data_IF_911499134110
#
_entry.id   IF_911499134110
#
_cell.length_a   1.000
_cell.length_b   1.000
_cell.length_c   1.000
_cell.angle_alpha   90.00
_cell.angle_beta   90.00
_cell.angle_gamma   90.00
#
_symmetry.space_group_name_H-M   'P 1'
#
loop_
_entity.id
_entity.type
_entity.pdbx_description
1 polymer ?
#
# COMPACT_ATOMS: atom_id res chain seq x y z
N UNK A 1 28.47 -17.13 73.35
CA UNK A 1 27.70 -17.78 72.48
C UNK A 1 25.94 -17.33 71.42
N UNK A 2 26.26 -17.00 70.75
CA UNK A 2 25.32 -15.87 70.02
C UNK A 2 24.80 -16.47 68.57
N UNK A 3 23.45 -17.01 68.71
CA UNK A 3 22.75 -17.67 67.86
C UNK A 3 22.77 -16.82 66.15
N UNK A 4 22.91 -18.02 65.47
CA UNK A 4 22.52 -17.59 64.11
C UNK A 4 21.29 -17.17 63.46
N UNK A 5 20.44 -16.80 63.34
CA UNK A 5 19.19 -16.41 62.26
C UNK A 5 19.47 -17.14 61.40
N UNK A 6 18.32 -18.64 60.90
CA UNK A 6 18.43 -19.09 59.57
C UNK A 6 17.14 -18.34 59.01
N UNK A 7 17.69 -17.69 57.78
CA UNK A 7 16.61 -16.70 56.95
C UNK A 7 15.57 -18.14 56.32
N UNK A 8 14.74 -18.01 56.19
CA UNK A 8 14.14 -18.67 55.35
C UNK A 8 14.15 -19.13 53.81
N UNK A 9 14.35 -19.64 53.28
CA UNK A 9 14.44 -20.29 51.90
C UNK A 9 12.92 -20.09 50.91
N UNK A 10 12.67 -19.08 50.71
CA UNK A 10 11.38 -18.53 49.74
C UNK A 10 12.09 -17.39 49.13
N UNK A 11 12.58 -17.50 48.11
CA UNK A 11 12.60 -16.52 46.46
C UNK A 11 14.27 -16.96 46.10
N UNK A 12 13.33 -18.00 45.24
CA UNK A 12 14.51 -18.77 43.97
C UNK A 12 13.82 -19.43 42.86
N UNK A 13 12.98 -18.56 42.32
CA UNK A 13 12.08 -19.81 40.96
C UNK A 13 12.41 -18.16 39.70
N UNK A 14 13.23 -17.61 39.63
CA UNK A 14 13.22 -17.40 38.56
C UNK A 14 14.51 -18.64 38.10
N UNK A 15 13.96 -19.50 37.28
CA UNK A 15 14.37 -20.03 36.25
C UNK A 15 14.77 -19.36 34.59
N UNK A 16 15.60 -18.41 34.46
CA UNK A 16 16.23 -18.38 33.89
C UNK A 16 15.98 -19.34 32.65
N UNK A 17 15.23 -19.16 31.49
CA UNK A 17 15.40 -20.20 30.68
C UNK A 17 16.51 -19.73 29.30
N UNK A 18 17.80 -20.44 29.64
CA UNK A 18 18.78 -20.26 28.44
C UNK A 18 18.09 -20.80 27.48
N UNK A 19 17.14 -20.32 26.34
CA UNK A 19 16.66 -20.25 24.83
C UNK A 19 18.66 -20.66 24.26
N UNK A 20 18.86 -22.00 24.82
CA UNK A 20 20.21 -22.75 23.99
C UNK A 20 19.50 -23.09 22.69
N UNK A 21 19.37 -21.86 21.95
CA UNK A 21 18.97 -22.00 20.35
C UNK A 21 20.01 -22.63 19.82
N UNK A 22 20.46 -23.78 19.68
CA UNK A 22 21.46 -24.42 19.37
C UNK A 22 21.31 -24.61 17.53
N UNK A 23 21.07 -23.13 16.73
CA UNK A 23 21.21 -22.91 15.57
C UNK A 23 22.13 -24.08 15.10
N UNK A 24 21.87 -25.72 14.55
CA UNK A 24 22.60 -26.46 14.25
C UNK A 24 23.06 -25.67 12.68
N UNK A 25 23.94 -25.01 12.55
CA UNK A 25 24.19 -24.13 11.49
C UNK A 25 24.39 -25.89 10.34
N UNK A 26 23.84 -26.82 9.63
CA UNK A 26 23.57 -27.49 8.57
C UNK A 26 24.32 -27.24 7.71
N UNK A 27 25.91 -26.32 7.27
CA UNK A 27 26.72 -26.37 6.62
C UNK A 27 26.93 -27.54 5.92
N UNK A 28 26.16 -28.86 5.36
CA UNK A 28 26.36 -30.18 4.63
C UNK A 28 26.21 -29.35 3.36
N UNK A 29 27.67 -28.68 2.75
CA UNK A 29 28.09 -28.86 1.08
C UNK A 29 28.10 -30.30 0.66
N UNK A 30 27.11 -30.89 1.19
CA UNK A 30 26.58 -32.56 -0.25
C UNK A 30 25.61 -32.03 -1.96
N UNK A 31 26.57 -32.64 -2.29
CA UNK A 31 25.67 -32.26 -3.66
C UNK A 31 24.12 -33.38 -3.24
N UNK A 32 23.16 -32.44 -3.07
CA UNK A 32 22.01 -33.30 -3.04
C UNK A 32 21.10 -33.35 -4.43
N UNK A 33 21.09 -34.54 -4.73
CA UNK A 33 20.31 -34.26 -6.28
C UNK A 33 18.95 -33.99 -5.65
N UNK A 34 18.11 -33.67 -6.08
CA UNK A 34 17.03 -33.13 -5.32
C UNK A 34 15.35 -33.92 -6.14
N UNK A 35 15.79 -34.95 -5.78
CA UNK A 35 14.37 -35.65 -5.30
C UNK A 35 13.61 -35.07 -3.95
N UNK A 36 12.82 -33.58 -4.48
CA UNK A 36 12.11 -33.45 -3.23
C UNK A 36 11.25 -33.63 -2.96
N UNK A 37 10.96 -34.24 -1.55
CA UNK A 37 9.54 -34.45 -1.24
C UNK A 37 8.66 -33.72 -1.07
N UNK A 38 8.46 -32.74 -1.51
CA UNK A 38 7.80 -31.83 -1.50
C UNK A 38 7.93 -30.71 -3.09
N UNK A 39 6.29 -30.51 -3.79
CA UNK A 39 6.60 -29.51 -4.94
C UNK A 39 7.62 -28.24 -4.56
N UNK A 40 7.64 -28.25 -5.93
CA UNK A 40 8.60 -26.65 -6.03
C UNK A 40 7.46 -25.47 -5.21
N UNK A 41 8.05 -24.12 -5.07
CA UNK A 41 7.08 -23.50 -4.73
C UNK A 41 7.31 -22.57 -6.21
N UNK A 42 5.58 -21.57 -6.22
CA UNK A 42 5.25 -21.58 -6.99
C UNK A 42 6.34 -20.24 -8.08
N UNK A 43 7.03 -19.28 -6.59
CA UNK A 43 7.97 -18.41 -7.71
C UNK A 43 8.90 -18.79 -7.81
N UNK A 44 9.37 -20.28 -7.50
CA UNK A 44 10.73 -20.46 -7.48
C UNK A 44 10.40 -21.17 -9.07
N UNK A 45 9.13 -22.17 -9.35
CA UNK A 45 9.12 -22.48 -10.63
C UNK A 45 8.91 -21.84 -11.70
N UNK A 46 8.40 -20.32 -11.58
CA UNK A 46 8.15 -19.32 -12.02
C UNK A 46 9.40 -18.86 -12.57
N UNK A 47 10.68 -18.61 -11.83
CA UNK A 47 11.60 -17.91 -11.84
C UNK A 47 12.61 -19.06 -12.37
N UNK A 48 12.14 -20.22 -12.07
CA UNK A 48 13.32 -21.36 -12.98
C UNK A 48 12.91 -21.54 -14.70
N UNK A 49 11.89 -21.17 -14.72
CA UNK A 49 10.92 -21.15 -16.23
C UNK A 49 11.54 -19.74 -17.20
N UNK A 50 11.89 -18.86 -16.42
CA UNK A 50 12.17 -17.13 -16.85
C UNK A 50 13.84 -17.44 -17.09
N UNK A 51 14.38 -18.19 -16.06
CA UNK A 51 15.89 -17.97 -16.47
C UNK A 51 16.05 -19.73 -17.38
N UNK A 52 15.59 -20.29 -18.09
CA UNK A 52 15.61 -21.33 -19.11
C UNK A 52 15.93 -22.78 -17.97
N UNK A 53 16.15 -23.16 -17.13
CA UNK A 53 16.84 -24.10 -15.82
C UNK A 53 15.45 -25.24 -15.81
N UNK A 54 16.33 -25.76 -16.88
CA UNK A 54 15.57 -27.44 -17.01
C UNK A 54 15.32 -28.17 -15.79
N UNK A 55 14.55 -29.14 -15.84
CA UNK A 55 14.26 -29.67 -14.21
C UNK A 55 15.54 -30.78 -14.04
N UNK A 56 16.07 -31.08 -14.77
CA UNK A 56 17.79 -31.17 -14.67
C UNK A 56 18.69 -30.71 -14.13
N UNK A 57 18.57 -29.30 -14.13
CA UNK A 57 20.04 -28.54 -14.04
C UNK A 57 19.54 -27.90 -12.53
N UNK A 58 18.45 -28.14 -12.24
CA UNK A 58 17.47 -27.82 -10.54
C UNK A 58 18.61 -28.86 -9.93
N UNK A 59 19.15 -29.89 -10.48
CA UNK A 59 19.56 -31.26 -9.34
C UNK A 59 20.93 -30.70 -9.10
N UNK A 60 21.59 -29.24 -9.73
CA UNK A 60 22.47 -28.82 -9.63
C UNK A 60 23.01 -27.66 -8.91
N UNK A 61 21.46 -26.89 -8.17
CA UNK A 61 21.62 -25.78 -7.47
C UNK A 61 21.55 -26.34 -6.06
N UNK A 62 22.72 -25.70 -5.30
CA UNK A 62 22.48 -25.78 -3.57
C UNK A 62 21.86 -25.66 -3.16
N UNK A 63 20.52 -25.99 -2.24
CA UNK A 63 19.04 -25.86 -1.94
C UNK A 63 19.64 -24.98 -0.62
N UNK A 64 19.66 -24.32 0.22
CA UNK A 64 19.60 -23.84 1.39
C UNK A 64 18.45 -23.84 2.27
N UNK A 65 17.43 -23.99 2.18
CA UNK A 65 16.31 -24.30 2.84
C UNK A 65 16.01 -25.01 3.99
N UNK A 66 14.92 -25.24 4.47
CA UNK A 66 14.50 -26.02 5.62
C UNK A 66 14.60 -27.12 4.74
N UNK A 67 14.75 -28.29 5.16
CA UNK A 67 14.74 -30.11 4.79
C UNK A 67 15.01 -29.86 3.02
N UNK A 68 16.11 -29.10 3.20
CA UNK A 68 16.89 -29.25 1.39
C UNK A 68 15.87 -28.44 0.48
N UNK A 69 15.50 -27.22 0.75
CA UNK A 69 14.07 -26.99 -0.07
C UNK A 69 15.07 -26.09 -0.96
N UNK A 70 14.24 -26.12 -2.02
CA UNK A 70 15.17 -24.79 -2.89
C UNK A 70 14.86 -23.54 -2.42
N UNK A 71 15.27 -22.83 -2.66
CA UNK A 71 14.91 -20.97 -1.95
C UNK A 71 14.89 -20.19 -3.60
N UNK A 72 14.37 -19.04 -3.59
CA UNK A 72 14.24 -18.26 -4.72
C UNK A 72 15.71 -17.70 -4.33
N UNK A 73 16.50 -17.45 -3.15
CA UNK A 73 17.79 -16.73 -3.28
C UNK A 73 19.16 -17.84 -4.01
N UNK A 74 18.88 -19.34 -3.96
CA UNK A 74 19.38 -20.48 -4.28
C UNK A 74 19.47 -20.25 -5.70
N UNK A 75 18.83 -20.05 -6.36
CA UNK A 75 18.18 -19.83 -7.51
C UNK A 75 18.98 -19.12 -8.59
N UNK A 76 18.93 -17.64 -7.64
CA UNK A 76 19.36 -16.37 -8.16
C UNK A 76 21.03 -16.30 -8.08
N UNK A 77 21.16 -17.34 -6.59
CA UNK A 77 22.79 -17.28 -6.63
C UNK A 77 23.10 -18.20 -7.87
N UNK A 78 22.80 -19.29 -8.35
CA UNK A 78 23.71 -20.00 -9.50
C UNK A 78 22.86 -18.97 -10.59
N UNK A 79 22.33 -18.57 -10.92
CA UNK A 79 22.31 -17.65 -12.17
C UNK A 79 23.27 -16.71 -12.15
N UNK A 80 23.95 -16.33 -11.16
CA UNK A 80 25.20 -15.80 -10.90
C UNK A 80 24.42 -14.31 -10.64
N UNK A 81 22.94 -13.69 -10.55
CA UNK A 81 21.95 -12.34 -10.42
C UNK A 81 22.31 -11.88 -9.03
N UNK A 82 23.24 -12.86 -8.06
CA UNK A 82 23.63 -12.60 -6.78
C UNK A 82 25.36 -12.61 -7.07
N UNK A 83 25.83 -11.35 -6.52
CA UNK A 83 27.39 -11.21 -6.32
C UNK A 83 27.79 -12.67 -5.31
N UNK A 84 28.67 -13.08 -5.34
CA UNK A 84 29.56 -14.30 -4.16
C UNK A 84 30.21 -13.62 -3.11
N UNK A 85 30.31 -12.29 -3.36
CA UNK A 85 30.70 -11.69 -2.26
C UNK A 85 30.15 -10.40 -0.94
N UNK A 86 28.75 -10.77 -1.67
CA UNK A 86 27.23 -10.64 -1.03
C UNK A 86 27.46 -10.59 0.36
N UNK A 87 27.66 -11.94 0.89
CA UNK A 87 27.26 -12.48 1.90
C UNK A 87 28.12 -12.00 3.25
N UNK A 88 29.45 -11.90 2.46
CA UNK A 88 30.64 -11.76 3.50
C UNK A 88 30.66 -9.98 3.53
N UNK A 89 30.30 -9.15 2.58
CA UNK A 89 30.17 -8.17 3.07
C UNK A 89 28.71 -7.59 3.87
N UNK A 90 27.84 -8.17 3.64
CA UNK A 90 27.05 -7.97 4.93
C UNK A 90 27.27 -8.43 5.62
N UNK A 91 27.95 -9.60 6.27
CA UNK A 91 28.36 -10.12 7.21
C UNK A 91 29.05 -8.88 8.17
N UNK A 92 29.97 -8.35 7.16
CA UNK A 92 31.02 -7.47 7.99
C UNK A 92 30.15 -6.15 8.29
N UNK A 93 29.43 -5.75 7.30
CA UNK A 93 28.91 -4.53 7.80
C UNK A 93 28.15 -4.71 8.96
N UNK A 94 27.23 -6.01 9.31
CA UNK A 94 26.42 -6.10 10.45
C UNK A 94 27.10 -5.86 11.21
N UNK A 95 28.43 -6.88 11.73
CA UNK A 95 29.45 -6.90 11.98
C UNK A 95 29.97 -5.39 13.08
N UNK A 96 29.65 -4.20 12.27
CA UNK A 96 30.40 -2.77 12.22
C UNK A 96 29.57 -2.16 12.44
N UNK A 97 28.10 -2.43 12.44
CA UNK A 97 26.92 -1.65 12.65
C UNK A 97 26.14 -2.04 14.33
N UNK A 98 26.52 -3.70 14.15
CA UNK A 98 26.14 -4.07 15.76
C UNK A 98 27.02 -3.28 16.81
N UNK A 99 28.00 -2.80 16.62
CA UNK A 99 28.71 -2.36 17.68
C UNK A 99 28.75 -0.97 17.42
N UNK A 100 27.22 -0.49 18.63
CA UNK A 100 27.23 0.83 18.66
C UNK A 100 28.11 1.88 19.19
N UNK A 101 29.23 2.32 18.64
CA UNK A 101 29.73 3.35 19.16
C UNK A 101 29.64 4.86 20.24
N UNK A 102 29.48 5.16 21.23
CA UNK A 102 28.50 5.95 21.65
C UNK A 102 30.20 6.94 22.40
N UNK A 103 31.03 6.62 21.67
CA UNK A 103 32.50 7.50 22.60
C UNK A 103 32.30 8.93 22.05
N UNK A 104 31.64 9.53 20.82
CA UNK A 104 31.54 10.64 20.65
C UNK A 104 30.22 11.70 20.79
N UNK A 105 29.32 10.94 21.84
CA UNK A 105 28.14 11.26 22.22
C UNK A 105 28.41 12.46 23.35
N UNK A 106 28.36 13.82 23.34
CA UNK A 106 28.67 14.54 24.50
C UNK A 106 27.15 14.79 25.14
N UNK A 107 26.58 14.08 26.32
CA UNK A 107 25.88 14.17 26.94
C UNK A 107 25.38 15.66 27.48
N UNK A 108 24.39 16.34 26.77
CA UNK A 108 23.58 17.49 26.98
C UNK A 108 22.79 17.51 28.36
N UNK A 109 23.53 17.82 29.30
CA UNK A 109 23.25 18.29 30.85
C UNK A 109 22.05 18.91 30.45
N UNK A 110 20.73 18.85 30.61
CA UNK A 110 19.54 19.62 31.11
C UNK A 110 19.76 20.43 31.89
N UNK A 111 19.58 21.43 31.34
CA UNK A 111 19.21 23.11 32.00
C UNK A 111 17.54 23.16 32.28
N UNK A 112 17.29 23.87 33.16
CA UNK A 112 16.16 24.07 34.00
C UNK A 112 15.54 25.17 33.11
N UNK A 113 13.98 24.97 32.82
CA UNK A 113 13.50 26.40 32.47
C UNK A 113 13.74 27.45 33.06
N UNK A 114 13.41 28.51 32.33
CA UNK A 114 12.46 28.80 30.89
C UNK A 114 13.07 30.48 30.33
N UNK A 115 13.04 30.89 29.16
CA UNK A 115 12.54 31.72 28.85
C UNK A 115 12.27 32.14 26.93
N UNK A 116 11.04 32.49 26.60
CA UNK A 116 10.66 32.65 25.05
C UNK A 116 11.72 33.63 24.47
N UNK A 117 11.73 32.96 23.18
CA UNK A 117 11.79 33.78 22.00
C UNK A 117 11.01 32.84 20.72
N UNK A 118 9.79 33.41 20.22
CA UNK A 118 9.68 33.34 18.84
C UNK A 118 10.25 34.15 18.24
N UNK A 119 10.97 33.36 16.72
CA UNK A 119 11.24 33.70 15.60
C UNK A 119 11.02 32.82 14.29
N UNK A 120 10.17 33.43 13.79
CA UNK A 120 9.85 32.65 12.38
C UNK A 120 11.52 32.65 11.42
N UNK A 121 11.74 31.89 11.08
CA UNK A 121 12.55 31.24 9.70
C UNK A 121 11.94 30.23 8.98
N UNK A 122 11.56 30.56 7.96
CA UNK A 122 11.77 29.69 6.81
C UNK A 122 11.47 28.18 6.06
N UNK A 123 9.78 28.27 6.31
CA UNK A 123 9.68 27.41 4.97
C UNK A 123 10.89 26.64 4.19
N UNK A 124 11.72 25.93 4.41
CA UNK A 124 13.10 25.35 3.64
C UNK A 124 11.63 24.20 2.55
N UNK A 125 12.00 24.67 0.99
CA UNK A 125 11.17 24.19 -0.05
C UNK A 125 10.76 22.68 0.14
N UNK A 126 9.89 22.23 -0.08
CA UNK A 126 9.39 20.72 -0.66
C UNK A 126 9.63 21.13 -2.54
N UNK A 127 10.15 19.46 -2.60
CA UNK A 127 10.06 19.17 -3.77
C UNK A 127 9.21 19.33 -4.66
N UNK A 128 9.22 20.27 -5.72
CA UNK A 128 8.06 19.87 -6.70
C UNK A 128 7.37 19.03 -7.29
N UNK A 129 6.40 18.23 -7.29
CA UNK A 129 5.87 17.71 -8.47
C UNK A 129 4.69 16.99 -7.82
N UNK A 130 3.03 17.51 -7.83
CA UNK A 130 2.24 17.00 -8.52
C UNK A 130 1.33 18.75 -8.21
N UNK A 131 1.79 18.80 -9.32
CA UNK A 131 0.96 20.19 -10.02
C UNK A 131 -0.62 19.37 -10.67
N UNK A 132 -1.53 20.34 -10.30
CA UNK A 132 -2.47 19.43 -10.62
C UNK A 132 -3.35 19.83 -11.82
N UNK A 133 -3.27 18.31 -12.95
CA UNK A 133 -3.83 18.84 -14.18
C UNK A 133 -5.42 18.85 -14.51
N UNK A 134 -6.10 19.80 -15.30
CA UNK A 134 -7.24 19.99 -15.33
C UNK A 134 -7.69 19.03 -16.50
N UNK A 135 -8.32 18.15 -16.19
CA UNK A 135 -8.68 17.09 -17.76
C UNK A 135 -10.72 17.66 -17.92
N UNK A 136 -11.08 17.97 -19.02
CA UNK A 136 -12.31 18.64 -19.33
C UNK A 136 -12.45 17.47 -20.68
N UNK A 137 -13.63 16.91 -20.54
CA UNK A 137 -14.79 16.39 -21.69
C UNK A 137 -16.06 16.99 -21.71
N UNK A 138 -16.49 17.45 -22.87
CA UNK A 138 -18.00 17.23 -23.24
C UNK A 138 -18.64 15.99 -23.20
N UNK A 139 -20.22 15.95 -22.33
CA UNK A 139 -20.61 15.06 -22.08
C UNK A 139 -22.38 15.53 -22.29
N UNK A 140 -22.89 14.71 -23.54
CA UNK A 140 -24.29 14.69 -23.85
C UNK A 140 -25.33 14.10 -22.55
N UNK A 141 -26.11 14.63 -21.99
CA UNK A 141 -27.10 14.00 -20.88
C UNK A 141 -28.56 14.06 -21.30
N UNK A 142 -28.96 14.30 -22.88
CA UNK A 142 -30.35 13.80 -23.30
C UNK A 142 -31.02 12.19 -23.29
N UNK A 143 -29.98 11.40 -23.20
CA UNK A 143 -30.35 9.94 -22.94
C UNK A 143 -31.61 10.24 -21.19
N UNK A 144 -30.03 10.62 -20.56
CA UNK A 144 -30.95 10.33 -18.90
C UNK A 144 -31.90 11.58 -19.01
N UNK A 145 -32.13 12.72 -19.25
CA UNK A 145 -33.42 13.45 -19.23
C UNK A 145 -34.50 12.84 -19.95
N UNK A 146 -34.13 12.05 -20.80
CA UNK A 146 -35.19 10.88 -21.60
C UNK A 146 -36.01 10.29 -20.57
N UNK A 147 -34.72 9.52 -19.96
CA UNK A 147 -35.47 8.44 -18.73
C UNK A 147 -35.78 9.09 -17.63
N UNK A 148 -35.37 10.48 -16.98
CA UNK A 148 -35.82 10.98 -16.13
C UNK A 148 -37.35 11.82 -16.49
N UNK A 149 -38.00 11.60 -17.02
CA UNK A 149 -39.14 11.69 -18.06
C UNK A 149 -40.18 10.53 -17.86
N UNK A 150 -39.27 10.24 -18.33
CA UNK A 150 -40.22 8.56 -18.47
C UNK A 150 -40.25 7.52 -17.57
N UNK A 151 -39.33 7.41 -16.33
CA UNK A 151 -39.67 6.37 -14.95
C UNK A 151 -40.67 7.37 -14.21
N UNK A 152 -41.05 8.51 -13.85
CA UNK A 152 -42.01 8.91 -13.08
C UNK A 152 -43.92 8.75 -13.86
N UNK A 153 -43.28 8.58 -15.54
CA UNK A 153 -44.78 8.22 -15.95
C UNK A 153 -45.25 6.61 -16.08
N UNK A 154 -43.96 5.72 -15.73
CA UNK A 154 -44.20 4.34 -16.23
C UNK A 154 -44.30 3.74 -14.81
N UNK A 155 -43.27 3.98 -13.84
CA UNK A 155 -43.18 3.24 -12.42
C UNK A 155 -43.81 4.33 -11.39
N UNK A 156 -44.05 6.11 -11.56
CA UNK A 156 -44.13 6.79 -10.48
C UNK A 156 -43.11 7.05 -9.76
N UNK A 157 -42.10 6.73 -10.09
CA UNK A 157 -40.77 6.96 -9.18
C UNK A 157 -39.75 7.99 -9.81
N UNK A 158 -39.26 9.42 -9.19
CA UNK A 158 -38.68 10.55 -9.84
C UNK A 158 -37.29 10.12 -8.68
N UNK A 159 -36.07 10.18 -9.96
CA UNK A 159 -34.71 9.95 -9.66
C UNK A 159 -34.30 11.15 -9.89
N UNK A 160 -33.52 12.24 -8.76
CA UNK A 160 -32.79 13.54 -9.34
C UNK A 160 -31.89 13.20 -10.50
N UNK A 161 -31.32 14.16 -11.75
CA UNK A 161 -29.81 13.72 -12.19
C UNK A 161 -29.15 13.51 -11.39
N UNK A 162 -29.11 14.90 -9.99
CA UNK A 162 -27.73 14.25 -8.83
C UNK A 162 -27.43 13.06 -8.77
N UNK A 163 -28.55 12.09 -8.83
CA UNK A 163 -28.47 10.58 -8.36
C UNK A 163 -27.81 9.88 -9.67
N UNK A 164 -28.17 10.23 -10.69
CA UNK A 164 -27.59 9.80 -11.79
C UNK A 164 -25.88 9.80 -11.76
N UNK A 165 -25.77 11.54 -11.67
CA UNK A 165 -24.24 11.76 -11.79
C UNK A 165 -23.86 10.62 -10.46
N UNK A 166 -24.09 10.85 -9.17
CA UNK A 166 -23.62 9.82 -8.19
C UNK A 166 -23.26 8.54 -8.55
N UNK A 167 -24.14 7.55 -9.34
CA UNK A 167 -24.10 6.57 -9.39
C UNK A 167 -23.25 6.54 -10.50
N UNK A 168 -22.87 7.29 -11.66
CA UNK A 168 -22.22 6.84 -12.71
C UNK A 168 -21.10 7.04 -12.12
N UNK A 169 -20.47 7.83 -11.21
CA UNK A 169 -19.23 8.38 -10.16
C UNK A 169 -18.80 6.86 -9.36
N UNK A 170 -20.12 6.11 -8.73
CA UNK A 170 -19.50 4.76 -8.07
C UNK A 170 -19.31 4.04 -8.86
N UNK A 171 -20.20 3.78 -10.05
CA UNK A 171 -19.53 2.13 -11.29
C UNK A 171 -17.75 2.33 -11.21
N UNK A 172 -16.76 3.36 -11.21
CA UNK A 172 -16.02 3.98 -11.30
C UNK A 172 -15.04 3.21 -9.95
N UNK A 173 -15.41 3.02 -8.89
CA UNK A 173 -15.19 3.21 -7.60
C UNK A 173 -14.78 1.53 -7.49
N UNK A 174 -14.57 0.42 -8.51
CA UNK A 174 -14.27 -0.54 -8.49
C UNK A 174 -12.60 -0.70 -8.49
N UNK A 175 -11.79 -1.40 -7.87
CA UNK A 175 -10.50 -1.13 -7.75
C UNK A 175 -9.81 -1.56 -9.00
N UNK A 176 -8.91 -0.80 -9.85
CA UNK A 176 -8.51 -1.06 -10.38
C UNK A 176 -7.21 -2.33 -10.20
N UNK A 177 -6.56 -2.65 -11.04
CA UNK A 177 -5.73 -4.25 -11.03
C UNK A 177 -4.09 -3.49 -10.38
N UNK A 178 -3.74 -2.16 -10.73
CA UNK A 178 -3.04 -1.61 -10.55
C UNK A 178 -2.65 -0.99 -8.95
N UNK A 179 -4.27 -1.06 -8.28
CA UNK A 179 -4.85 -0.36 -7.52
C UNK A 179 -4.58 -1.55 -6.17
N UNK A 180 -5.17 -2.65 -6.64
CA UNK A 180 -5.14 -4.01 -6.12
C UNK A 180 -3.81 -4.45 -5.92
N UNK A 181 -2.94 -4.65 -6.70
CA UNK A 181 -1.78 -5.36 -6.83
C UNK A 181 -0.53 -3.92 -5.99
N UNK A 182 -0.52 -2.48 -6.10
CA UNK A 182 -0.03 -1.90 -5.46
C UNK A 182 -0.68 -1.86 -3.60
N UNK A 183 -1.75 -2.82 -3.05
CA UNK A 183 -2.36 -2.56 -1.78
C UNK A 183 -2.70 -1.31 -1.72
N UNK A 184 -3.43 -0.58 -2.57
CA UNK A 184 -4.21 0.49 -1.88
C UNK A 184 -5.78 -0.29 -1.99
N UNK A 185 -6.31 -0.33 -0.88
CA UNK A 185 -7.69 -0.78 -0.66
C UNK A 185 -8.33 0.54 -0.86
N UNK A 186 -9.90 0.54 -1.10
CA UNK A 186 -10.56 1.67 -1.75
C UNK A 186 -11.06 2.10 -0.48
N UNK A 187 -11.44 3.30 -0.09
CA UNK A 187 -12.31 3.59 1.38
C UNK A 187 -13.10 2.78 1.54
N UNK A 188 -13.26 1.93 2.86
CA UNK A 188 -14.50 1.74 2.76
C UNK A 188 -15.07 2.83 3.08
N UNK A 189 -16.42 3.23 2.47
CA UNK A 189 -17.86 2.93 2.91
C UNK A 189 -18.19 3.21 4.34
N UNK A 190 -17.38 3.10 5.57
CA UNK A 190 -17.94 3.75 6.60
C UNK A 190 -18.77 5.56 6.76
N UNK A 191 -20.24 5.11 6.51
CA UNK A 191 -21.13 6.21 7.13
C UNK A 191 -20.42 7.68 8.03
N UNK A 192 -19.72 8.63 7.01
CA UNK A 192 -19.47 9.80 7.62
C UNK A 192 -20.88 10.40 7.72
N UNK A 193 -21.33 10.32 8.56
CA UNK A 193 -22.61 11.31 9.16
C UNK A 193 -22.40 12.98 9.11
N UNK A 194 -22.81 13.44 8.23
CA UNK A 194 -22.55 14.50 8.00
C UNK A 194 -23.72 15.07 9.20
N UNK A 195 -23.62 15.32 9.69
CA UNK A 195 -24.68 15.54 11.40
C UNK A 195 -25.34 16.89 10.72
N UNK A 196 -26.83 16.96 10.49
CA UNK A 196 -27.53 17.92 10.83
C UNK A 196 -27.81 18.47 11.93
N UNK A 197 -27.11 19.30 11.63
CA UNK A 197 -27.50 20.64 12.53
C UNK A 197 -28.44 21.94 11.84
N UNK A 198 -29.97 21.95 12.13
CA UNK A 198 -30.76 23.29 12.18
C UNK A 198 -29.94 24.29 12.55
N UNK A 199 -30.49 25.70 11.41
CA UNK A 199 -30.28 26.63 11.92
C UNK A 199 -29.55 27.67 10.69
N UNK A 200 -30.71 28.51 9.87
CA UNK A 200 -30.56 29.46 9.11
C UNK A 200 -29.46 30.11 8.54
N UNK A 201 -30.05 30.68 7.50
CA UNK A 201 -29.27 31.27 6.25
C UNK A 201 -27.99 31.75 6.83
N UNK A 202 -27.18 31.65 5.86
CA UNK A 202 -26.47 32.83 5.07
C UNK A 202 -25.20 32.06 4.19
N UNK A 203 -24.78 32.69 2.73
CA UNK A 203 -23.54 32.07 2.12
C UNK A 203 -22.55 31.99 2.66
N UNK A 204 -21.89 31.06 2.17
CA UNK A 204 -20.25 31.30 1.62
C UNK A 204 -19.97 29.79 0.96
N UNK A 205 -19.30 29.70 -0.04
CA UNK A 205 -18.58 28.95 -1.18
C UNK A 205 -18.30 27.79 -0.50
N UNK A 206 -18.82 26.50 -0.84
CA UNK A 206 -17.70 25.39 -1.40
C UNK A 206 -17.86 25.05 -2.34
N UNK A 207 -16.30 25.19 -2.52
CA UNK A 207 -15.65 24.94 -4.04
C UNK A 207 -16.81 23.90 -4.77
N UNK A 208 -17.48 23.96 -5.34
CA UNK A 208 -18.69 23.08 -5.83
C UNK A 208 -17.69 23.09 -7.82
N UNK A 209 -17.05 22.06 -8.04
CA UNK A 209 -16.61 21.79 -9.40
C UNK A 209 -17.16 22.60 -10.67
N UNK A 210 -16.78 23.05 -11.19
CA UNK A 210 -17.43 24.54 -12.49
C UNK A 210 -18.00 23.36 -13.33
N UNK A 211 -19.49 22.83 -13.14
CA UNK A 211 -19.95 21.77 -13.66
C UNK A 211 -20.53 23.35 -14.78
N UNK A 212 -20.45 23.51 -15.45
CA UNK A 212 -21.04 24.83 -16.95
C UNK A 212 -22.32 23.93 -17.42
N UNK A 213 -23.31 23.64 -16.34
CA UNK A 213 -24.33 22.79 -17.34
C UNK A 213 -24.82 23.47 -17.96
N UNK A 214 -24.30 24.53 -18.79
CA UNK A 214 -25.43 25.13 -20.11
C UNK A 214 -24.24 24.86 -20.99
N UNK A 215 -22.90 24.51 -20.94
CA UNK A 215 -21.66 24.12 -22.02
C UNK A 215 -21.71 22.41 -22.35
N UNK A 216 -22.03 21.56 -20.93
CA UNK A 216 -22.28 20.50 -21.38
C UNK A 216 -20.59 19.65 -20.68
N UNK A 217 -19.57 20.47 -20.22
CA UNK A 217 -18.41 20.19 -20.25
C UNK A 217 -18.00 19.96 -18.54
N UNK A 218 -17.85 18.16 -18.62
CA UNK A 218 -17.34 18.03 -17.14
C UNK A 218 -16.04 18.39 -17.56
N UNK A 219 -15.57 18.27 -15.65
CA UNK A 219 -13.87 18.50 -15.76
C UNK A 219 -13.35 18.22 -14.46
N UNK A 220 -12.55 17.53 -14.19
CA UNK A 220 -11.77 16.81 -12.55
C UNK A 220 -10.24 17.53 -12.88
N UNK A 221 -9.55 17.54 -11.94
CA UNK A 221 -8.45 18.13 -10.81
C UNK A 221 -7.70 17.03 -10.92
N UNK A 222 -6.98 16.36 -11.66
CA UNK A 222 -6.02 15.48 -11.05
C UNK A 222 -4.70 15.27 -11.25
N UNK A 223 -3.42 14.64 -10.16
CA UNK A 223 -2.32 14.82 -10.40
C UNK A 223 -1.81 14.29 -11.80
N UNK A 224 -0.45 15.34 -12.32
CA UNK A 224 -0.31 15.14 -13.17
C UNK A 224 0.27 13.62 -13.79
N UNK A 225 0.85 12.78 -13.01
CA UNK A 225 1.21 11.63 -12.85
C UNK A 225 -0.36 10.70 -13.29
N UNK A 226 -1.49 10.81 -13.01
CA UNK A 226 -2.63 10.71 -13.10
C UNK A 226 -3.63 10.95 -14.33
N UNK A 227 -3.03 11.55 -15.27
CA UNK A 227 -3.60 12.38 -16.14
C UNK A 227 -4.38 11.22 -17.36
N UNK A 228 -3.49 10.67 -17.64
CA UNK A 228 -4.27 9.40 -18.11
C UNK A 228 -5.61 8.41 -17.62
N UNK A 229 -5.40 8.62 -15.98
CA UNK A 229 -6.61 8.00 -15.34
C UNK A 229 -7.84 9.19 -15.53
N UNK A 230 -7.75 10.13 -15.15
CA UNK A 230 -8.66 11.39 -15.35
C UNK A 230 -9.55 11.18 -16.40
N UNK A 231 -8.54 10.91 -17.56
CA UNK A 231 -9.21 11.08 -19.47
C UNK A 231 -9.65 9.91 -19.25
N UNK A 232 -9.39 9.03 -18.95
CA UNK A 232 -10.25 7.40 -19.24
C UNK A 232 -11.75 7.71 -18.29
N UNK A 233 -11.36 7.86 -17.29
CA UNK A 233 -12.15 8.31 -16.28
C UNK A 233 -13.94 9.04 -16.73
N UNK A 234 -13.31 10.39 -17.49
CA UNK A 234 -14.19 10.79 -18.39
C UNK A 234 -14.75 10.47 -19.50
N UNK A 235 -14.39 9.71 -20.35
CA UNK A 235 -14.76 8.82 -21.18
C UNK A 235 -15.69 7.77 -20.97
N UNK A 236 -15.32 6.87 -19.32
CA UNK A 236 -16.23 6.08 -19.26
C UNK A 236 -17.46 6.67 -18.71
N UNK A 237 -17.34 7.43 -17.93
CA UNK A 237 -18.50 8.44 -17.83
C UNK A 237 -19.10 9.03 -18.92
N UNK A 238 -18.79 9.19 -19.73
CA UNK A 238 -19.24 9.68 -21.42
C UNK A 238 -20.35 8.32 -21.25
N UNK A 239 -19.87 7.15 -21.85
CA UNK A 239 -19.91 6.08 -22.14
C UNK A 239 -21.46 5.62 -21.22
N UNK A 240 -21.50 6.19 -19.87
CA UNK A 240 -22.30 5.15 -18.85
C UNK A 240 -23.58 5.86 -19.15
N UNK A 241 -23.63 7.60 -19.40
CA UNK A 241 -24.26 8.68 -19.60
C UNK A 241 -25.15 8.46 -20.75
N UNK A 242 -24.38 8.58 -21.75
CA UNK A 242 -24.54 8.55 -23.13
C UNK A 242 -25.11 7.20 -23.95
N UNK A 243 -24.67 5.91 -23.54
CA UNK A 243 -25.32 4.85 -23.98
C UNK A 243 -25.93 3.62 -23.61
N UNK A 244 -25.80 3.55 -21.73
CA UNK A 244 -26.10 2.57 -21.08
C UNK A 244 -27.08 3.88 -19.72
N UNK A 245 -27.62 4.60 -19.62
CA UNK A 245 -28.10 5.16 -18.51
C UNK A 245 -29.33 4.65 -17.83
N UNK A 246 -30.01 3.65 -18.59
CA UNK A 246 -30.71 2.49 -18.03
C UNK A 246 -29.79 1.74 -16.69
N UNK A 247 -29.14 1.52 -16.95
CA UNK A 247 -28.40 0.81 -15.90
C UNK A 247 -27.92 1.77 -14.54
N UNK A 248 -27.84 3.05 -14.91
CA UNK A 248 -27.63 3.44 -13.29
C UNK A 248 -29.17 3.68 -12.50
N UNK A 249 -30.32 2.90 -13.05
CA UNK A 249 -31.47 3.17 -12.70
C UNK A 249 -31.41 1.67 -11.71
N UNK A 250 -31.70 0.53 -12.23
CA UNK A 250 -31.47 -1.13 -11.82
C UNK A 250 -30.02 -1.48 -11.03
#
# INVERSE_FOLDING_TARGET
MALVPRMPCWISRCRLNPYKSTRHLQTSSGTQSHDLPYPLFPSVSQLLHEKGISGADVSKIPASGPKGRLLKGDVLAFTGAIPRDYSSNLSAQISQLAHLDLSNIKVKQTPTEPQAKFAAVAVTALPPSSTPAQVSLPISLSSVLSLQERLPKTLGITIPLSTFLARATDVYQEPDIIDILSGKSPPSTSTSTSSTRSGESESTSFDSTDLDLATNIFSIQVPSADRLRGETFLERLRDVLEDEPESLVF
#
